data_IF_193000952026
#
_entry.id   IF_193000952026
#
_cell.length_a   1.000
_cell.length_b   1.000
_cell.length_c   1.000
_cell.angle_alpha   90.00
_cell.angle_beta   90.00
_cell.angle_gamma   90.00
#
_symmetry.space_group_name_H-M   'P 1'
#
loop_
_entity.id
_entity.type
_entity.pdbx_description
1 polymer ?
#
# COMPACT_ATOMS: atom_id res chain seq x y z
N UNK A 1 -4.80 -8.48 1.27
CA UNK A 1 -5.62 -7.88 0.23
C UNK A 1 -5.61 -9.66 -0.70
N UNK A 2 -6.05 -10.08 -0.88
CA UNK A 2 -6.37 -11.49 -1.77
C UNK A 2 -7.32 -10.78 -3.42
N UNK A 3 -6.80 -11.69 -4.15
CA UNK A 3 -7.62 -11.34 -5.81
C UNK A 3 -8.61 -12.75 -5.27
N UNK A 4 -9.37 -12.32 -6.05
CA UNK A 4 -10.63 -13.35 -6.02
C UNK A 4 -11.10 -13.48 -7.53
N UNK A 5 -11.36 -14.29 -7.39
CA UNK A 5 -12.32 -14.86 -8.69
C UNK A 5 -13.64 -15.29 -8.74
N UNK A 6 -14.48 -15.14 -8.28
CA UNK A 6 -15.56 -15.98 -7.46
C UNK A 6 -15.57 -17.23 -7.31
N UNK A 7 -14.43 -17.69 -6.98
CA UNK A 7 -14.18 -19.08 -6.47
C UNK A 7 -13.26 -19.20 -5.28
N UNK A 8 -12.38 -18.75 -5.85
CA UNK A 8 -11.06 -18.48 -4.87
C UNK A 8 -10.51 -17.17 -4.48
N UNK A 9 -9.65 -17.17 -3.38
CA UNK A 9 -8.77 -15.66 -2.99
C UNK A 9 -7.61 -16.39 -2.67
N UNK A 10 -6.52 -15.49 -3.56
CA UNK A 10 -5.60 -16.03 -3.45
C UNK A 10 -5.10 -14.72 -2.96
N UNK A 11 -4.41 -14.86 -1.51
CA UNK A 11 -3.65 -13.37 -0.70
C UNK A 11 -2.38 -12.87 -1.87
N UNK A 12 -2.47 -11.80 -1.54
CA UNK A 12 -1.11 -10.78 -2.11
C UNK A 12 -0.42 -10.49 -0.88
N UNK A 13 0.75 -10.06 -0.89
CA UNK A 13 1.77 -9.87 -0.06
C UNK A 13 0.92 -8.91 1.41
N UNK A 14 1.03 -9.28 2.31
CA UNK A 14 0.71 -8.06 3.70
C UNK A 14 1.53 -7.00 3.26
N UNK A 15 0.15 -6.06 3.84
CA UNK A 15 1.18 -4.52 3.54
C UNK A 15 0.45 -4.00 5.43
N UNK A 16 1.52 -3.04 5.65
CA UNK A 16 0.70 -2.60 6.93
C UNK A 16 0.90 -0.66 6.60
N UNK A 17 -0.40 0.02 6.88
CA UNK A 17 -0.32 1.54 6.50
C UNK A 17 -0.07 2.18 7.99
N UNK A 18 -0.65 3.52 7.26
CA UNK A 18 0.44 4.75 8.63
C UNK A 18 -1.00 5.90 8.41
N UNK A 19 -2.21 5.35 8.81
CA UNK A 19 -3.61 6.12 9.00
C UNK A 19 -3.18 7.99 9.41
N UNK A 20 -2.62 7.85 10.23
CA UNK A 20 -2.40 9.04 11.38
C UNK A 20 -1.31 9.89 10.64
N UNK A 21 -1.82 11.09 10.63
CA UNK A 21 -1.11 12.25 9.98
C UNK A 21 0.62 12.49 10.35
N UNK A 22 0.41 12.54 12.24
CA UNK A 22 2.02 12.98 12.39
C UNK A 22 2.14 11.95 12.63
N UNK A 23 4.08 11.71 13.33
CA UNK A 23 4.73 10.63 13.87
C UNK A 23 4.04 10.26 15.20
N UNK A 24 4.54 9.18 15.65
CA UNK A 24 3.79 8.33 16.94
C UNK A 24 2.21 7.98 16.65
N UNK A 25 1.77 8.02 15.86
CA UNK A 25 0.80 7.94 15.38
C UNK A 25 -0.53 8.68 16.06
N UNK A 26 -0.32 10.33 15.66
CA UNK A 26 -1.01 11.18 16.23
C UNK A 26 -1.75 12.27 15.51
N UNK A 27 -2.62 12.78 15.90
CA UNK A 27 -3.58 14.02 15.01
C UNK A 27 -4.42 12.90 14.31
N UNK A 28 -5.46 13.75 13.29
CA UNK A 28 -6.41 13.02 13.08
C UNK A 28 -6.00 11.88 11.75
N UNK A 29 -7.05 10.74 11.63
CA UNK A 29 -7.23 9.91 10.68
C UNK A 29 -6.92 10.36 8.86
N UNK A 30 -6.71 9.99 8.27
CA UNK A 30 -5.82 10.37 7.10
C UNK A 30 -6.30 9.14 6.11
N UNK A 31 -6.43 9.13 4.64
CA UNK A 31 -5.76 8.17 3.75
C UNK A 31 -5.05 7.06 4.08
N UNK A 32 -4.24 7.29 4.77
CA UNK A 32 -2.72 6.81 4.84
C UNK A 32 -1.41 7.77 4.79
N UNK A 33 -0.35 7.77 5.37
CA UNK A 33 0.61 8.96 5.28
C UNK A 33 2.35 7.84 4.87
N UNK A 34 1.63 6.56 4.61
CA UNK A 34 2.97 5.85 3.83
C UNK A 34 2.40 4.37 4.54
N UNK A 35 3.22 3.70 4.03
CA UNK A 35 2.88 1.59 3.32
C UNK A 35 4.66 1.05 3.48
N UNK A 36 4.25 -0.29 4.03
CA UNK A 36 5.58 -1.26 3.58
C UNK A 36 5.27 -2.99 3.69
N UNK A 37 5.52 -3.22 3.02
CA UNK A 37 5.43 -4.50 2.91
C UNK A 37 6.97 -5.47 2.27
N UNK A 38 7.36 -6.70 2.81
CA UNK A 38 6.05 -7.38 3.37
C UNK A 38 6.07 -7.18 5.10
N UNK A 39 5.37 -7.20 5.73
CA UNK A 39 5.63 -6.96 7.47
C UNK A 39 5.63 -8.10 7.99
N UNK A 40 7.06 -7.77 9.05
CA UNK A 40 7.94 -8.61 9.58
C UNK A 40 6.69 -9.14 10.89
N UNK A 41 7.25 -10.27 10.83
CA UNK A 41 5.83 -11.47 11.87
C UNK A 41 4.63 -11.95 11.20
N UNK A 42 4.62 -11.55 10.20
CA UNK A 42 3.59 -11.84 9.55
C UNK A 42 4.09 -13.08 8.14
N UNK A 43 4.13 -14.59 8.39
CA UNK A 43 4.35 -15.18 7.96
C UNK A 43 3.52 -16.45 7.00
N UNK A 44 4.32 -16.92 5.98
CA UNK A 44 3.40 -17.65 5.47
C UNK A 44 1.92 -18.53 6.22
N UNK A 45 2.23 -18.88 7.28
CA UNK A 45 1.23 -19.65 7.78
C UNK A 45 0.34 -19.10 8.56
N UNK A 46 0.67 -17.34 8.76
CA UNK A 46 -0.38 -16.66 9.22
C UNK A 46 -1.06 -16.05 7.85
N UNK A 47 -0.49 -15.91 7.09
CA UNK A 47 -1.15 -15.51 5.79
C UNK A 47 -1.84 -16.68 5.35
N UNK A 48 -1.78 -17.43 5.41
CA UNK A 48 -2.83 -19.00 4.97
C UNK A 48 -4.20 -18.72 6.01
N UNK A 49 -3.73 -18.99 7.35
CA UNK A 49 -4.75 -18.52 8.75
C UNK A 49 -6.06 -17.75 7.89
N UNK A 50 -5.21 -16.24 7.52
CA UNK A 50 -6.02 -15.30 7.13
C UNK A 50 -6.86 -15.39 5.91
N UNK A 51 -6.57 -16.19 5.33
CA UNK A 51 -7.28 -16.54 3.97
C UNK A 51 -8.39 -17.44 4.39
N UNK A 52 -8.08 -18.51 5.27
CA UNK A 52 -8.88 -19.90 5.21
C UNK A 52 -10.28 -18.85 6.38
N UNK A 53 -9.41 -18.33 7.11
CA UNK A 53 -10.89 -17.47 8.18
C UNK A 53 -11.62 -16.00 8.09
N UNK A 54 -10.95 -15.58 7.09
CA UNK A 54 -11.13 -14.22 6.96
C UNK A 54 -11.63 -13.99 5.10
N UNK A 55 -10.86 -14.39 4.09
CA UNK A 55 -11.02 -14.14 3.00
C UNK A 55 -11.97 -15.08 2.33
N UNK A 56 -11.48 -16.19 1.98
CA UNK A 56 -12.31 -17.34 1.34
C UNK A 56 -13.14 -17.49 2.01
N UNK A 57 -13.63 -17.44 3.31
CA UNK A 57 -15.19 -17.37 3.69
C UNK A 57 -16.27 -16.29 3.41
N UNK A 58 -15.76 -15.17 3.18
CA UNK A 58 -16.11 -14.01 2.18
C UNK A 58 -16.76 -14.01 0.84
N UNK A 59 -15.36 -14.78 0.05
CA UNK A 59 -15.78 -15.39 -1.30
C UNK A 59 -16.80 -16.64 -1.29
N UNK A 60 -17.12 -17.32 -0.62
CA UNK A 60 -18.02 -18.74 -0.63
C UNK A 60 -19.01 -18.32 0.06
N UNK A 61 -19.47 -16.97 1.19
CA UNK A 61 -20.48 -17.08 1.24
C UNK A 61 -21.30 -15.84 0.28
N UNK A 62 -20.53 -15.10 -0.75
CA UNK A 62 -20.77 -14.09 -1.48
C UNK A 62 -21.34 -15.18 -2.90
N UNK A 63 -21.15 -16.26 -2.83
CA UNK A 63 -21.15 -17.25 -4.17
C UNK A 63 -22.34 -17.62 -3.88
N UNK A 64 -22.31 -18.31 -2.18
CA UNK A 64 -23.89 -19.05 -2.08
C UNK A 64 -25.23 -17.97 -1.92
N UNK A 65 -24.69 -16.50 -2.01
CA UNK A 65 -25.97 -16.07 -1.95
C UNK A 65 -26.28 -15.86 -3.74
N UNK A 66 -25.76 -16.06 -4.67
CA UNK A 66 -25.91 -16.13 -5.99
C UNK A 66 -25.07 -14.86 -6.39
N UNK A 67 -24.19 -13.64 -5.63
CA UNK A 67 -23.35 -12.47 -6.04
C UNK A 67 -21.97 -12.86 -5.93
N UNK A 68 -21.00 -13.41 -7.23
CA UNK A 68 -19.96 -14.26 -6.86
C UNK A 68 -18.96 -12.97 -7.12
N UNK A 69 -17.80 -12.73 -6.03
CA UNK A 69 -16.87 -11.75 -6.33
C UNK A 69 -15.86 -11.82 -6.40
N UNK A 70 -15.84 -10.98 -8.24
CA UNK A 70 -14.34 -11.01 -8.79
C UNK A 70 -13.51 -9.58 -8.28
N UNK A 71 -12.14 -9.83 -8.44
CA UNK A 71 -11.20 -8.31 -8.22
C UNK A 71 -10.84 -8.41 -6.84
N UNK A 72 -10.34 -7.74 -6.24
CA UNK A 72 -9.34 -7.00 -5.19
C UNK A 72 -10.38 -6.88 -4.10
N UNK A 73 -10.52 -8.13 -2.41
CA UNK A 73 -10.81 -8.02 -0.99
C UNK A 73 -9.82 -7.61 -0.63
N UNK A 74 -9.98 -6.46 0.17
CA UNK A 74 -9.23 -5.76 0.69
C UNK A 74 -9.82 -6.60 2.04
N UNK A 75 -9.09 -6.54 3.63
CA UNK A 75 -9.49 -6.98 4.61
C UNK A 75 -8.45 -6.07 5.14
N UNK A 76 -9.35 -4.58 6.20
CA UNK A 76 -8.18 -4.19 7.37
C UNK A 76 -8.47 -5.01 8.49
N UNK A 77 -7.13 -5.16 9.15
CA UNK A 77 -7.09 -6.21 10.29
C UNK A 77 -6.34 -5.80 11.34
N UNK A 78 -6.92 -6.08 12.28
CA UNK A 78 -6.29 -5.91 13.85
C UNK A 78 -5.33 -7.45 14.13
N UNK A 79 -4.39 -7.71 14.15
CA UNK A 79 -3.53 -8.86 14.92
C UNK A 79 -3.80 -8.74 16.47
N UNK A 80 -4.76 -9.61 16.54
CA UNK A 80 -4.78 -9.62 18.14
C UNK A 80 -4.12 -11.16 19.08
N UNK A 81 -4.26 -10.74 20.12
CA UNK A 81 -3.92 -11.88 21.19
C UNK A 81 -4.67 -13.32 20.59
N UNK A 82 -5.88 -13.20 20.46
CA UNK A 82 -7.15 -14.29 19.79
C UNK A 82 -6.73 -14.46 18.53
N UNK A 83 -5.95 -13.93 17.76
CA UNK A 83 -6.27 -13.79 16.27
C UNK A 83 -6.39 -12.79 15.66
N UNK A 84 -6.66 -12.84 14.25
CA UNK A 84 -6.91 -11.70 13.26
C UNK A 84 -8.26 -11.63 13.69
N UNK A 85 -8.81 -9.58 13.42
CA UNK A 85 -9.94 -9.71 13.59
C UNK A 85 -10.13 -8.91 12.68
N UNK A 86 -11.47 -9.04 11.63
CA UNK A 86 -11.47 -8.09 10.78
C UNK A 86 -11.99 -6.61 11.05
N UNK A 87 -11.78 -5.39 11.23
CA UNK A 87 -12.32 -3.65 10.93
C UNK A 87 -13.21 -3.54 9.95
N UNK A 88 -12.55 -4.11 8.37
CA UNK A 88 -13.42 -3.01 7.34
C UNK A 88 -12.90 -4.41 6.73
N UNK A 89 -14.07 -4.33 5.24
CA UNK A 89 -13.70 -4.26 4.21
C UNK A 89 -13.65 -3.78 3.00
N UNK A 90 -12.83 -3.69 2.22
CA UNK A 90 -13.07 -2.89 1.07
C UNK A 90 -12.74 -3.67 -0.42
N UNK A 91 -13.51 -3.25 -1.58
CA UNK A 91 -13.69 -4.15 -2.53
C UNK A 91 -12.64 -3.30 -3.84
N UNK A 92 -11.20 -2.78 -3.50
CA UNK A 92 -10.10 -2.39 -4.20
C UNK A 92 -8.74 -2.12 -3.44
N UNK A 93 -8.00 -2.23 -4.23
CA UNK A 93 -6.61 -1.78 -3.56
C UNK A 93 -6.74 -0.75 -2.79
N UNK A 94 -6.16 -1.09 -1.95
CA UNK A 94 -5.59 0.02 -0.64
C UNK A 94 -4.94 1.30 -1.68
N UNK A 95 -4.52 2.46 -0.90
CA UNK A 95 -3.97 3.51 -1.19
C UNK A 95 -3.56 3.75 0.14
N UNK A 96 -2.09 3.84 0.74
CA UNK A 96 -0.90 3.78 0.19
C UNK A 96 -0.59 2.25 -0.54
N UNK A 97 -1.19 1.56 0.18
CA UNK A 97 -0.59 -0.28 0.46
C UNK A 97 -0.47 -0.40 -0.97
N UNK A 98 -1.10 -0.23 -1.98
CA UNK A 98 -0.48 -0.97 -3.39
C UNK A 98 0.75 -0.34 -3.44
N UNK A 99 1.35 0.89 -3.50
CA UNK A 99 2.27 1.68 -3.32
C UNK A 99 3.68 0.73 -3.04
N UNK A 100 3.22 0.26 -2.03
CA UNK A 100 4.10 -0.97 -1.31
C UNK A 100 4.30 -2.22 -1.68
N UNK A 101 2.96 -2.78 -1.96
CA UNK A 101 2.61 -4.30 -2.66
C UNK A 101 3.37 -4.69 -4.15
N UNK A 102 2.71 -3.68 -5.24
CA UNK A 102 2.97 -3.87 -6.19
C UNK A 102 4.14 -3.58 -6.93
N UNK A 103 5.43 -3.20 -6.42
CA UNK A 103 6.54 -2.93 -6.88
C UNK A 103 7.29 -3.99 -6.16
N UNK A 104 6.56 -5.07 -5.48
CA UNK A 104 7.50 -6.06 -5.30
C UNK A 104 7.10 -7.18 -6.28
N UNK A 105 5.95 -7.33 -6.75
CA UNK A 105 5.10 -7.90 -7.72
C UNK A 105 5.64 -8.62 -9.04
N UNK A 106 6.25 -10.10 -9.24
CA UNK A 106 7.03 -9.95 -10.04
C UNK A 106 6.17 -10.61 -11.19
N UNK A 107 5.16 -11.93 -10.41
CA UNK A 107 3.79 -11.84 -11.63
C UNK A 107 3.79 -11.07 -12.50
N UNK A 108 2.81 -11.10 -13.79
CA UNK A 108 1.78 -9.99 -14.77
C UNK A 108 1.11 -10.02 -14.34
N UNK A 109 0.50 -8.62 -13.47
CA UNK A 109 -0.73 -8.21 -13.20
C UNK A 109 -1.76 -8.52 -14.10
N UNK A 110 -1.66 -7.97 -15.09
CA UNK A 110 -2.40 -8.14 -16.30
C UNK A 110 -2.83 -9.58 -16.42
N UNK A 111 -2.36 -10.30 -16.30
CA UNK A 111 -2.37 -11.95 -16.83
C UNK A 111 -3.31 -12.16 -15.46
N UNK A 112 -3.11 -12.14 -14.38
CA UNK A 112 -3.68 -12.39 -12.42
C UNK A 112 -5.09 -11.72 -12.98
N UNK A 113 -5.07 -10.48 -13.26
CA UNK A 113 -6.59 -9.91 -13.55
C UNK A 113 -7.25 -10.27 -14.31
N UNK A 114 -6.97 -10.50 -15.38
CA UNK A 114 -7.74 -11.33 -16.64
C UNK A 114 -7.77 -12.52 -16.25
N UNK A 115 -7.16 -13.43 -15.76
CA UNK A 115 -7.22 -14.89 -14.98
C UNK A 115 -8.36 -14.30 -13.72
N UNK A 116 -8.31 -13.72 -12.85
CA UNK A 116 -9.37 -13.94 -11.98
C UNK A 116 -11.11 -13.04 -12.75
N UNK A 117 -10.91 -12.47 -13.69
CA UNK A 117 -12.33 -12.02 -14.28
C UNK A 117 -13.00 -13.60 -14.67
N UNK A 118 -12.63 -14.68 -14.65
CA UNK A 118 -13.26 -16.00 -14.93
C UNK A 118 -13.42 -16.73 -13.57
N UNK A 119 -14.70 -17.31 -13.29
CA UNK A 119 -14.77 -18.55 -12.58
C UNK A 119 -13.69 -19.39 -12.34
N UNK A 120 -12.79 -19.31 -11.22
CA UNK A 120 -12.07 -20.51 -11.17
C UNK A 120 -10.75 -20.36 -11.89
N UNK A 121 -10.63 -19.07 -12.34
CA UNK A 121 -9.47 -18.30 -13.39
C UNK A 121 -8.07 -18.58 -12.43
N UNK A 122 -7.96 -18.97 -10.95
CA UNK A 122 -6.96 -18.23 -10.24
C UNK A 122 -6.61 -20.08 -9.33
N UNK A 123 -7.33 -21.22 -10.29
CA UNK A 123 -6.87 -22.47 -9.70
C UNK A 123 -5.57 -23.37 -9.35
N UNK A 124 -4.45 -22.45 -10.07
CA UNK A 124 -2.95 -23.05 -10.20
C UNK A 124 -2.34 -21.44 -9.94
N UNK A 125 -2.93 -20.63 -10.08
CA UNK A 125 -1.99 -19.22 -9.77
C UNK A 125 -1.35 -18.87 -8.22
N UNK A 126 0.11 -19.40 -8.41
CA UNK A 126 0.55 -18.61 -7.06
C UNK A 126 1.61 -17.31 -7.42
N UNK A 127 1.86 -16.79 -6.73
CA UNK A 127 2.28 -14.98 -7.18
C UNK A 127 3.83 -15.44 -6.32
N UNK A 128 4.43 -14.61 -7.46
CA UNK A 128 6.10 -14.56 -7.17
C UNK A 128 6.30 -13.15 -6.39
N UNK A 129 7.30 -12.86 -5.64
CA UNK A 129 7.12 -11.78 -5.21
C UNK A 129 9.16 -11.60 -4.89
N UNK A 130 9.54 -10.48 -5.29
CA UNK A 130 10.45 -10.06 -4.42
C UNK A 130 10.52 -9.71 -2.93
N UNK A 131 11.96 -10.28 -2.56
CA UNK A 131 11.93 -10.49 -1.39
C UNK A 131 12.43 -9.42 -0.66
N UNK A 132 12.93 -8.39 -1.59
CA UNK A 132 13.08 -7.03 -0.54
C UNK A 132 12.11 -6.22 -0.36
N UNK A 133 12.54 -5.66 1.02
CA UNK A 133 11.44 -4.80 1.68
C UNK A 133 11.07 -3.54 0.73
N UNK A 134 9.62 -2.71 0.25
CA UNK A 134 9.25 -1.63 0.10
C UNK A 134 8.88 -0.87 1.01
N UNK A 135 8.93 0.27 1.12
CA UNK A 135 8.88 1.47 1.70
C UNK A 135 8.17 2.66 0.88
N UNK A 136 6.62 2.91 1.45
CA UNK A 136 6.27 3.82 0.16
C UNK A 136 5.80 5.05 1.70
N UNK A 137 6.52 6.34 1.10
CA UNK A 137 6.64 7.60 1.85
C UNK A 137 5.09 8.58 1.13
N UNK A 138 4.41 9.01 2.20
CA UNK A 138 3.25 9.83 0.92
C UNK A 138 3.38 11.29 1.46
N UNK A 139 3.88 12.25 0.49
CA UNK A 139 3.84 13.32 1.13
C UNK A 139 2.68 14.18 0.65
N UNK A 140 2.25 15.29 1.69
CA UNK A 140 0.76 15.51 1.40
C UNK A 140 0.88 17.07 1.52
N UNK A 141 0.26 18.11 0.83
CA UNK A 141 -0.20 19.30 1.19
C UNK A 141 0.13 19.62 2.20
N UNK A 142 0.18 21.00 2.60
CA UNK A 142 -0.63 21.93 3.84
C UNK A 142 -1.50 21.48 4.30
N UNK A 143 -2.17 21.84 5.07
CA UNK A 143 -3.51 21.69 5.52
C UNK A 143 -3.99 20.27 5.47
N UNK A 144 -3.60 19.56 4.77
CA UNK A 144 -3.97 18.14 4.97
C UNK A 144 -3.92 17.20 6.10
N UNK A 145 -4.90 16.99 6.86
CA UNK A 145 -6.48 16.21 5.77
C UNK A 145 -7.53 17.22 6.06
N UNK A 146 -8.16 18.31 6.89
CA UNK A 146 -9.23 19.13 6.61
C UNK A 146 -8.88 20.00 5.78
N UNK A 147 -7.83 20.91 5.67
CA UNK A 147 -8.06 21.95 4.61
C UNK A 147 -6.92 21.97 3.51
N UNK A 148 -6.64 21.11 2.66
CA UNK A 148 -5.79 20.74 2.04
C UNK A 148 -4.89 22.04 0.90
N UNK A 149 -3.98 22.97 1.11
CA UNK A 149 -3.67 23.72 0.08
C UNK A 149 -3.39 22.83 -1.38
N UNK A 150 -3.45 23.84 -2.84
CA UNK A 150 -3.09 22.83 -3.79
C UNK A 150 -2.22 24.07 -5.02
N UNK A 151 -2.07 24.24 -5.70
CA UNK A 151 -1.16 24.90 -6.40
C UNK A 151 0.07 25.50 -5.96
N UNK A 152 0.81 24.69 -5.45
CA UNK A 152 2.19 24.66 -4.90
C UNK A 152 3.25 24.33 -5.56
N UNK A 153 3.94 24.89 -6.63
CA UNK A 153 5.25 23.98 -7.73
C UNK A 153 5.91 22.71 -6.82
N UNK A 154 6.08 21.99 -7.86
CA UNK A 154 6.47 20.64 -7.37
C UNK A 154 7.74 20.48 -8.10
N UNK A 155 9.35 20.45 -7.14
CA UNK A 155 10.31 20.17 -7.68
C UNK A 155 10.84 19.71 -7.10
N UNK A 156 12.02 19.06 -7.98
CA UNK A 156 13.09 17.73 -7.60
C UNK A 156 13.21 16.08 -7.92
N UNK A 157 12.07 15.92 -8.73
CA UNK A 157 11.79 14.73 -9.07
C UNK A 157 12.61 14.27 -10.43
N UNK A 158 13.42 15.30 -10.78
CA UNK A 158 14.32 14.69 -12.17
C UNK A 158 15.16 14.74 -11.29
N UNK A 159 15.97 14.46 -9.95
CA UNK A 159 17.14 14.15 -9.54
C UNK A 159 16.95 13.28 -9.06
N UNK A 160 15.79 12.13 -8.82
CA UNK A 160 15.90 11.60 -8.14
C UNK A 160 16.87 10.19 -8.96
N UNK A 161 16.83 8.71 -8.24
CA UNK A 161 17.75 8.08 -9.16
C UNK A 161 16.19 6.86 -9.46
N UNK A 162 16.85 6.47 -10.68
CA UNK A 162 15.84 5.84 -11.40
C UNK A 162 15.37 4.29 -11.09
N UNK A 163 15.96 4.29 -9.73
CA UNK A 163 15.28 2.85 -8.89
C UNK A 163 13.91 3.08 -7.82
N UNK A 164 14.50 4.33 -7.96
CA UNK A 164 13.19 5.62 -6.63
C UNK A 164 11.61 5.25 -7.82
N UNK A 165 10.45 4.76 -7.55
CA UNK A 165 9.46 5.10 -7.95
C UNK A 165 8.41 6.01 -7.06
N UNK A 166 7.90 6.85 -8.43
CA UNK A 166 7.06 8.21 -7.79
C UNK A 166 5.67 8.07 -8.03
N UNK A 167 4.96 7.53 -7.51
CA UNK A 167 3.31 7.85 -7.81
C UNK A 167 2.54 8.55 -7.83
N UNK A 168 2.28 9.59 -8.44
CA UNK A 168 1.60 10.55 -8.38
C UNK A 168 0.04 10.54 -7.59
N UNK A 169 -0.38 11.15 -7.15
CA UNK A 169 -1.92 11.27 -6.44
C UNK A 169 -2.71 13.01 -6.64
N UNK A 170 -2.97 13.43 -5.72
CA UNK A 170 -2.95 14.80 -6.09
C UNK A 170 -2.38 15.60 -6.48
N UNK A 171 -1.54 16.00 -7.99
CA UNK A 171 -0.73 16.16 -9.05
C UNK A 171 -1.56 17.12 -9.96
N UNK A 172 -1.10 18.14 -10.60
CA UNK A 172 -1.60 18.43 -12.00
C UNK A 172 -0.38 19.39 -12.68
N UNK A 173 -0.87 19.54 -14.08
CA UNK A 173 0.13 20.53 -14.74
C UNK A 173 -0.56 21.87 -14.87
N UNK A 174 -0.14 22.98 -14.25
CA UNK A 174 -0.28 24.48 -14.30
C UNK A 174 0.76 24.85 -15.39
N UNK A 175 0.69 25.50 -16.91
CA UNK A 175 1.34 26.36 -17.36
C UNK A 175 2.98 25.99 -17.96
N UNK A 176 2.68 24.46 -17.91
CA UNK A 176 3.86 23.08 -18.01
C UNK A 176 4.83 22.64 -16.77
N UNK A 177 4.30 23.70 -15.45
CA UNK A 177 4.44 23.56 -14.09
C UNK A 177 4.00 22.16 -13.71
N UNK A 178 4.37 21.16 -12.85
CA UNK A 178 3.84 20.21 -11.93
C UNK A 178 3.29 21.39 -10.81
N UNK A 179 2.39 21.05 -10.08
CA UNK A 179 1.83 21.72 -8.78
C UNK A 179 0.98 20.66 -8.06
N UNK A 180 0.55 20.66 -6.72
CA UNK A 180 -0.16 20.27 -5.75
C UNK A 180 -1.64 20.38 -6.24
N UNK A 181 -2.34 19.48 -5.81
CA UNK A 181 -3.83 19.34 -6.41
C UNK A 181 -4.51 18.31 -6.00
N UNK A 182 -3.86 17.83 -4.44
CA UNK A 182 -5.17 17.73 -3.79
C UNK A 182 -4.02 17.27 -1.99
N UNK A 183 -5.15 16.58 -1.06
CA UNK A 183 -4.21 16.70 0.01
C UNK A 183 -3.27 16.02 0.11
N UNK A 184 -3.26 14.30 -0.69
CA UNK A 184 -2.09 13.56 -0.60
C UNK A 184 -1.55 13.78 -2.38
N UNK A 185 -0.16 13.80 -2.30
CA UNK A 185 0.18 14.92 -3.22
C UNK A 185 1.11 13.63 -4.24
N UNK A 186 1.73 12.59 -3.37
CA UNK A 186 2.40 11.70 -4.17
C UNK A 186 2.72 10.80 -3.08
N UNK A 187 3.32 9.81 -3.89
CA UNK A 187 3.89 8.52 -2.69
C UNK A 187 5.47 8.51 -3.89
N UNK A 188 6.79 8.07 -2.52
CA UNK A 188 7.55 8.13 -3.10
C UNK A 188 8.14 6.29 -2.60
N UNK A 189 8.53 6.00 -3.52
CA UNK A 189 8.99 4.08 -2.84
C UNK A 189 9.95 4.14 -3.29
N UNK A 190 10.57 3.18 -2.53
CA UNK A 190 12.05 2.52 -2.28
C UNK A 190 12.16 0.99 -1.89
N UNK A 191 13.02 0.27 -2.88
CA UNK A 191 12.85 -1.16 -2.33
C UNK A 191 14.09 -1.42 -1.44
N UNK A 192 14.42 -2.06 -0.53
CA UNK A 192 15.94 -1.95 -0.16
C UNK A 192 16.09 -3.50 0.35
N UNK A 193 17.01 -4.37 0.42
CA UNK A 193 17.75 -5.53 1.09
C UNK A 193 16.69 -5.72 2.92
N UNK A 194 16.83 -4.71 3.47
CA UNK A 194 15.90 -4.60 4.93
C UNK A 194 15.12 -3.81 4.86
N UNK A 195 14.20 -4.03 5.85
CA UNK A 195 13.44 -2.37 6.17
C UNK A 195 13.98 -1.07 6.04
N UNK A 196 15.38 -1.07 7.06
CA UNK A 196 16.12 -0.48 7.34
C UNK A 196 16.75 0.80 5.50
N UNK A 197 17.26 -0.40 5.07
CA UNK A 197 17.67 0.32 3.70
C UNK A 197 16.80 0.83 3.18
N UNK A 198 15.83 0.00 2.96
CA UNK A 198 14.33 0.52 2.38
C UNK A 198 14.00 1.98 2.23
N UNK A 199 13.94 1.90 4.05
CA UNK A 199 13.52 2.93 4.63
C UNK A 199 14.46 4.46 4.27
N UNK A 200 15.60 4.10 4.65
CA UNK A 200 16.82 5.11 4.83
C UNK A 200 17.11 5.69 2.83
N UNK A 201 16.82 4.78 1.78
CA UNK A 201 16.46 5.49 -0.09
C UNK A 201 15.25 5.81 0.25
N UNK A 202 13.84 5.75 0.57
CA UNK A 202 12.69 6.44 0.65
C UNK A 202 12.66 7.63 1.08
N UNK A 203 13.10 8.03 2.40
CA UNK A 203 13.18 8.95 3.05
C UNK A 203 14.38 9.90 2.39
N UNK A 204 15.77 9.06 1.97
CA UNK A 204 16.22 10.42 1.20
C UNK A 204 16.15 10.95 -0.30
N UNK A 205 15.08 10.00 -1.36
CA UNK A 205 14.29 10.73 -2.13
C UNK A 205 13.24 11.21 -1.97
N UNK A 206 12.25 11.03 -0.87
CA UNK A 206 11.63 11.92 -0.26
C UNK A 206 12.30 13.29 -0.02
N UNK A 207 12.83 13.87 0.80
CA UNK A 207 13.49 14.40 1.04
C UNK A 207 14.55 15.64 0.22
N UNK A 208 14.06 14.93 -1.04
CA UNK A 208 14.97 15.79 -2.72
C UNK A 208 13.47 16.28 -3.07
N UNK A 209 12.44 15.65 -2.99
CA UNK A 209 10.94 16.68 -3.40
C UNK A 209 11.00 17.27 -2.95
N UNK A 210 10.39 18.62 -3.29
CA UNK A 210 10.19 19.85 -2.63
C UNK A 210 8.68 20.58 -2.87
N UNK A 211 7.98 21.10 -2.28
CA UNK A 211 6.82 21.57 -2.70
C UNK A 211 6.93 22.52 -0.79
N UNK A 212 6.30 23.79 -1.45
CA UNK A 212 5.55 24.62 0.03
C UNK A 212 4.39 23.97 0.81
N UNK A 213 5.32 24.18 1.95
CA UNK A 213 4.23 23.57 3.28
C UNK A 213 4.00 21.27 3.82
N UNK A 214 4.85 21.00 2.26
CA UNK A 214 5.17 19.92 3.05
C UNK A 214 4.85 19.37 4.01
N UNK A 215 4.07 18.26 4.06
CA UNK A 215 4.00 17.73 5.23
C UNK A 215 4.07 15.93 4.96
N UNK A 216 5.09 15.41 5.95
CA UNK A 216 5.72 13.99 5.97
C UNK A 216 5.88 13.83 7.17
N UNK A 217 5.78 12.61 7.32
CA UNK A 217 5.81 11.74 8.62
C UNK A 217 7.41 10.53 8.54
N UNK A 218 7.92 10.99 9.49
CA UNK A 218 9.59 10.84 9.70
C UNK A 218 9.70 9.07 10.56
N UNK A 219 8.73 8.43 10.62
CA UNK A 219 8.31 7.19 11.58
C UNK A 219 7.73 6.16 10.38
N UNK A 220 7.55 6.52 9.65
CA UNK A 220 7.19 4.98 7.88
C UNK A 220 7.83 4.30 8.55
N UNK A 221 7.39 3.00 8.60
CA UNK A 221 8.31 1.30 8.58
C UNK A 221 9.11 1.42 9.70
N UNK A 222 9.36 2.60 11.22
CA UNK A 222 10.46 2.43 12.19
C UNK A 222 9.82 1.39 12.86
N UNK A 223 8.80 0.51 13.02
CA UNK A 223 8.61 -0.32 14.04
C UNK A 223 8.75 -1.54 13.45
N UNK A 224 9.15 -1.53 12.26
CA UNK A 224 9.83 -2.79 11.33
C UNK A 224 11.17 -2.90 11.59
N UNK A 225 11.80 -2.13 11.14
CA UNK A 225 12.84 -2.19 11.24
C UNK A 225 13.22 -2.52 12.43
N UNK A 226 13.33 -2.01 13.79
CA UNK A 226 13.13 -2.41 15.28
C UNK A 226 13.14 -3.77 15.30
N UNK A 227 12.38 -4.50 14.62
CA UNK A 227 11.96 -5.88 14.99
C UNK A 227 12.85 -6.89 14.12
N UNK A 228 13.43 -6.24 13.61
CA UNK A 228 14.82 -6.72 12.19
C UNK A 228 15.98 -6.32 12.28
N UNK A 229 16.59 -5.79 13.53
CA UNK A 229 17.32 -5.15 14.07
C UNK A 229 17.97 -6.36 15.34
#
# INVERSE_FOLDING_TARGET
LAVCDGVRAVPMAPAQDYKRIFDGDQGPNTGGMGSYSPVPGVDAALVEQIVATVHQPVVDELARRGAPFHGILYAGLMLTAAGPKVLEFNTRFGDPETQAVLPRLRSDLADLLLAASRPGGLDDVALDWDPRTAVSIVLASAGYPDDPRAGDAIDGLDALAPEIEVTHAGTALRDGILVTAGGRVMNVTALGATPSDARSAAYAAADGVVFDGRQIRRDIALRAEERTT
#
